data_IF_129285055338
#
_entry.id   IF_129285055338
#
_cell.length_a   1.000
_cell.length_b   1.000
_cell.length_c   1.000
_cell.angle_alpha   90.00
_cell.angle_beta   90.00
_cell.angle_gamma   90.00
#
_symmetry.space_group_name_H-M   'P 1'
#
loop_
_entity.id
_entity.type
_entity.pdbx_description
1 polymer ?
#
# COMPACT_ATOMS: atom_id res chain seq x y z
N UNK A 1 2.84 -14.91 -3.06
CA UNK A 1 4.23 -14.29 -2.32
C UNK A 1 3.06 -12.99 -2.26
N UNK A 2 2.33 -12.07 -2.10
CA UNK A 2 1.65 -10.45 -1.85
C UNK A 2 1.37 -10.77 -0.50
N UNK A 3 0.91 -11.97 -0.03
CA UNK A 3 0.27 -11.73 1.49
C UNK A 3 1.03 -12.97 2.24
N UNK A 4 1.13 -13.70 1.85
CA UNK A 4 1.97 -15.21 2.46
C UNK A 4 3.63 -14.08 3.06
N UNK A 5 4.00 -13.65 1.80
CA UNK A 5 5.86 -13.05 1.99
C UNK A 5 5.50 -11.94 2.87
N UNK A 6 4.93 -10.84 2.62
CA UNK A 6 4.48 -10.11 4.05
C UNK A 6 4.41 -10.41 5.26
N UNK A 7 3.31 -11.42 5.39
CA UNK A 7 2.99 -12.26 6.73
C UNK A 7 4.78 -12.58 7.24
N UNK A 8 4.91 -13.24 6.42
CA UNK A 8 6.54 -13.48 6.95
C UNK A 8 7.73 -12.79 7.30
N UNK A 9 7.74 -12.31 6.69
CA UNK A 9 8.48 -11.00 7.39
C UNK A 9 8.16 -9.94 8.42
N UNK A 10 7.01 -9.90 8.38
CA UNK A 10 6.19 -9.39 9.67
C UNK A 10 6.87 -10.03 10.83
N UNK A 11 6.44 -11.56 10.96
CA UNK A 11 6.82 -12.12 11.35
C UNK A 11 7.87 -12.30 12.15
N UNK A 12 8.67 -12.56 11.18
CA UNK A 12 10.05 -12.53 11.79
C UNK A 12 11.15 -11.27 11.74
N UNK A 13 11.09 -10.66 11.41
CA UNK A 13 11.35 -9.07 11.58
C UNK A 13 10.93 -8.83 13.08
N UNK A 14 9.01 -8.95 13.47
CA UNK A 14 8.84 -8.43 14.43
C UNK A 14 9.06 -8.82 15.51
N UNK A 15 9.43 -10.33 15.68
CA UNK A 15 9.78 -11.11 16.23
C UNK A 15 10.99 -10.00 16.98
N UNK A 16 12.02 -9.77 16.33
CA UNK A 16 13.02 -8.95 16.87
C UNK A 16 12.98 -7.89 17.34
N UNK A 17 11.85 -6.56 16.70
CA UNK A 17 11.53 -5.57 17.02
C UNK A 17 11.18 -5.61 18.78
N UNK A 18 9.71 -6.69 18.62
CA UNK A 18 8.88 -6.72 19.87
C UNK A 18 10.37 -7.29 21.02
N UNK A 19 11.32 -8.15 20.67
CA UNK A 19 12.21 -8.07 21.84
C UNK A 19 12.84 -6.89 21.76
N UNK A 20 13.65 -6.30 21.25
CA UNK A 20 14.21 -4.96 21.35
C UNK A 20 12.92 -3.85 21.93
N UNK A 21 12.02 -4.24 22.23
CA UNK A 21 11.30 -2.91 22.54
C UNK A 21 11.32 -1.77 21.87
N UNK A 22 11.66 -1.97 20.20
CA UNK A 22 11.67 -0.84 19.44
C UNK A 22 11.44 -1.58 17.81
N UNK A 23 10.62 -0.52 17.23
CA UNK A 23 10.62 -0.92 16.11
C UNK A 23 9.32 -0.26 14.68
N UNK A 24 9.63 -0.33 13.77
CA UNK A 24 8.45 0.28 13.02
C UNK A 24 8.58 -0.79 11.35
N UNK A 25 7.17 -1.01 11.05
CA UNK A 25 6.80 -1.63 10.22
C UNK A 25 5.96 -1.51 8.90
N UNK A 26 6.34 -0.99 8.08
CA UNK A 26 5.33 0.03 6.64
C UNK A 26 5.48 -1.37 5.48
N UNK A 27 3.73 -1.45 5.93
CA UNK A 27 3.34 -2.57 4.82
C UNK A 27 3.07 -1.92 3.15
N UNK A 28 3.11 -2.60 2.46
CA UNK A 28 2.69 -1.78 0.87
C UNK A 28 1.63 -2.55 0.50
N UNK A 29 0.30 -1.36 0.46
CA UNK A 29 -1.07 -2.12 0.43
C UNK A 29 -1.08 -1.33 -1.38
N UNK A 30 -2.12 -1.55 -1.96
CA UNK A 30 -2.78 -0.77 -2.87
C UNK A 30 -4.30 -0.12 -3.35
N UNK A 31 -4.69 0.61 -3.68
CA UNK A 31 -5.55 1.12 -3.82
C UNK A 31 -6.86 -0.29 -4.41
N UNK A 32 -6.46 -0.84 -4.67
CA UNK A 32 -7.23 -1.94 -4.98
C UNK A 32 -7.62 -3.15 -3.54
N UNK A 33 -6.70 -2.93 -2.59
CA UNK A 33 -6.56 -3.05 -1.53
C UNK A 33 -8.13 -3.06 -0.84
N UNK A 34 -8.52 -1.64 -1.06
CA UNK A 34 -9.32 -0.84 -0.36
C UNK A 34 -10.81 -0.61 -1.23
N UNK A 35 -10.48 -0.83 -2.16
CA UNK A 35 -11.51 -0.36 -3.33
C UNK A 35 -11.75 -1.48 -4.87
N UNK A 36 -12.70 -1.38 -5.19
CA UNK A 36 -13.07 -2.32 -6.36
C UNK A 36 -11.71 -1.92 -7.70
N UNK A 37 -11.72 -3.37 -8.30
CA UNK A 37 -10.62 -2.65 -9.03
C UNK A 37 -11.39 -2.31 -10.63
N UNK A 38 -11.02 -1.05 -11.32
CA UNK A 38 -11.92 -0.74 -12.30
C UNK A 38 -11.29 -1.31 -13.86
N UNK A 39 -11.90 -2.60 -13.98
CA UNK A 39 -11.35 -2.94 -15.21
C UNK A 39 -11.83 -2.62 -16.22
N UNK A 40 -12.47 -1.16 -16.74
CA UNK A 40 -12.37 -0.32 -17.92
C UNK A 40 -11.14 0.30 -18.05
N UNK A 41 -10.13 0.21 -17.34
CA UNK A 41 -9.04 1.04 -17.95
C UNK A 41 -7.97 0.33 -18.29
N UNK A 42 -8.46 -1.23 -18.38
CA UNK A 42 -7.11 -1.69 -19.28
C UNK A 42 -7.72 -1.92 -20.73
N UNK A 43 -8.95 -1.36 -21.09
CA UNK A 43 -9.39 -1.36 -22.71
C UNK A 43 -9.19 -2.63 -22.80
N UNK A 44 -9.06 -2.83 -24.29
CA UNK A 44 -8.68 -3.80 -25.22
C UNK A 44 -7.62 -4.73 -25.08
N UNK A 45 -6.57 -4.45 -23.99
CA UNK A 45 -5.72 -5.26 -24.04
C UNK A 45 -5.72 -6.26 -23.28
N UNK A 46 -6.48 -7.39 -23.28
CA UNK A 46 -6.91 -8.75 -23.03
C UNK A 46 -6.24 -8.72 -21.34
N UNK A 47 -6.08 -7.48 -20.75
CA UNK A 47 -5.03 -7.87 -19.20
C UNK A 47 -6.18 -7.64 -18.42
N UNK A 48 -6.55 -7.83 -17.18
CA UNK A 48 -6.65 -7.18 -16.04
C UNK A 48 -6.29 -7.24 -14.89
N UNK A 49 -6.68 -6.87 -13.91
CA UNK A 49 -6.44 -7.13 -12.39
C UNK A 49 -7.06 -8.10 -11.95
N UNK A 50 -6.25 -8.95 -11.40
CA UNK A 50 -6.41 -10.69 -11.09
C UNK A 50 -6.99 -10.18 -9.39
N UNK A 51 -8.04 -10.78 -9.01
CA UNK A 51 -8.83 -11.14 -8.02
C UNK A 51 -7.85 -11.14 -6.31
N UNK A 52 -6.89 -12.45 -7.11
CA UNK A 52 -6.04 -12.85 -5.73
C UNK A 52 -4.87 -11.62 -5.65
N UNK A 53 -4.80 -10.62 -6.58
CA UNK A 53 -3.82 -9.10 -6.04
C UNK A 53 -5.00 -8.40 -5.39
N UNK A 54 -6.13 -8.13 -5.70
CA UNK A 54 -7.25 -7.08 -4.87
C UNK A 54 -6.94 -8.03 -3.50
N UNK A 55 -7.36 -9.26 -3.05
CA UNK A 55 -7.56 -9.79 -2.36
C UNK A 55 -6.20 -10.06 -1.24
N UNK A 56 -5.15 -10.02 -1.53
CA UNK A 56 -4.24 -10.19 -1.55
C UNK A 56 -3.67 -8.99 -0.12
N UNK A 57 -3.98 -7.94 -1.11
CA UNK A 57 -3.47 -6.43 -0.94
C UNK A 57 -4.73 -5.73 0.10
N UNK A 58 -5.92 -6.35 0.01
CA UNK A 58 -7.04 -6.23 1.40
C UNK A 58 -6.41 -6.78 2.47
N UNK A 59 -5.90 -7.90 2.55
CA UNK A 59 -5.64 -8.73 3.64
C UNK A 59 -4.30 -8.33 4.37
N UNK A 60 -3.52 -7.32 3.49
CA UNK A 60 -2.29 -6.78 4.16
C UNK A 60 -2.83 -5.30 4.93
N UNK A 61 -3.94 -4.48 4.70
CA UNK A 61 -4.64 -3.67 5.21
C UNK A 61 -4.78 -4.22 6.80
N UNK A 62 -5.77 -5.39 6.82
CA UNK A 62 -6.15 -5.81 8.15
C UNK A 62 -4.98 -6.74 8.90
N UNK A 63 -4.26 -7.41 8.36
CA UNK A 63 -2.83 -7.90 9.02
C UNK A 63 -2.03 -6.97 9.67
N UNK A 64 -1.92 -5.43 8.58
CA UNK A 64 -1.40 -4.37 9.71
C UNK A 64 -2.37 -4.00 10.82
N UNK A 65 -3.79 -3.91 10.82
CA UNK A 65 -3.83 -3.77 12.18
C UNK A 65 -4.12 -4.80 13.59
N UNK A 66 -4.25 -6.11 12.62
CA UNK A 66 -3.76 -7.45 13.52
C UNK A 66 -2.67 -7.60 14.33
N UNK A 67 -1.39 -6.76 13.35
CA UNK A 67 0.06 -6.75 13.98
C UNK A 67 -0.08 -5.51 15.17
N UNK A 68 -0.32 -4.48 14.76
CA UNK A 68 -0.33 -3.36 15.73
C UNK A 68 -0.98 -3.39 17.34
N UNK A 69 -2.03 -4.16 16.97
CA UNK A 69 -2.78 -4.58 18.35
C UNK A 69 -1.82 -5.39 19.21
N UNK A 70 -1.56 -6.63 18.23
CA UNK A 70 -0.94 -7.49 18.69
C UNK A 70 0.61 -7.03 19.49
N UNK A 71 1.67 -6.33 19.02
CA UNK A 71 2.51 -5.77 19.66
C UNK A 71 1.75 -4.90 20.69
N UNK A 72 1.20 -4.27 21.07
CA UNK A 72 0.90 -2.99 21.58
C UNK A 72 1.53 -2.57 23.11
N UNK A 73 2.52 -3.44 23.49
CA UNK A 73 3.12 -3.51 24.83
C UNK A 73 4.53 -3.70 24.66
N UNK A 74 5.00 -3.63 23.31
CA UNK A 74 6.32 -3.76 22.43
C UNK A 74 7.00 -2.37 21.63
N UNK A 75 6.05 -1.57 21.72
CA UNK A 75 6.96 -0.36 21.53
C UNK A 75 7.32 -0.38 19.64
N UNK A 76 6.47 -1.51 19.01
CA UNK A 76 6.63 -1.60 17.87
C UNK A 76 5.04 -0.77 16.69
N UNK A 77 5.70 -0.33 15.76
CA UNK A 77 4.39 0.47 15.23
C UNK A 77 4.42 -0.29 13.95
N UNK A 78 3.10 -0.44 13.18
CA UNK A 78 2.80 -0.99 12.45
C UNK A 78 1.92 -0.24 11.21
N UNK A 79 2.18 0.42 10.36
CA UNK A 79 1.26 0.87 9.33
C UNK A 79 1.35 0.49 7.54
N UNK A 80 0.25 0.58 7.42
CA UNK A 80 0.12 -0.09 5.65
C UNK A 80 0.52 1.92 5.05
N UNK A 81 0.91 1.70 3.77
CA UNK A 81 1.13 2.82 3.14
C UNK A 81 0.36 2.06 1.62
N UNK A 82 -0.52 2.90 0.99
CA UNK A 82 -1.53 2.13 -0.06
C UNK A 82 -1.67 3.31 -0.67
N UNK A 83 -0.59 2.33 -2.22
CA UNK A 83 -0.06 3.86 -2.80
C UNK A 83 -1.44 3.04 -4.31
N UNK A 84 -1.41 4.61 -5.29
CA UNK A 84 -2.49 4.74 -6.24
C UNK A 84 -1.06 3.68 -7.30
N UNK A 85 -1.33 3.77 -9.03
CA UNK A 85 -0.69 3.37 -9.44
C UNK A 85 0.45 4.58 -9.92
N UNK A 86 1.62 3.91 -10.34
CA UNK A 86 2.83 4.41 -10.50
C UNK A 86 3.19 4.42 -12.21
N UNK A 87 3.26 5.87 -12.45
CA UNK A 87 3.73 5.16 -14.08
C UNK A 87 4.65 4.98 -14.42
N UNK A 88 4.93 3.80 -15.77
CA UNK A 88 6.04 3.28 -15.89
C UNK A 88 5.81 3.55 -17.93
N UNK A 89 6.44 4.27 -18.45
CA UNK A 89 6.00 3.97 -19.74
C UNK A 89 7.14 2.65 -20.81
N UNK A 90 7.77 1.69 -20.06
CA UNK A 90 8.44 0.57 -20.26
C UNK A 90 7.91 -0.30 -20.66
N UNK A 91 6.34 -0.93 -20.04
CA UNK A 91 5.47 -1.59 -19.90
C UNK A 91 3.65 -1.34 -20.38
N UNK A 92 3.39 0.02 -19.40
CA UNK A 92 1.74 0.21 -19.54
C UNK A 92 1.66 1.04 -20.78
N UNK A 93 0.59 0.40 -21.50
CA UNK A 93 0.40 1.51 -22.81
C UNK A 93 -0.28 2.87 -22.40
N UNK A 94 -0.11 3.63 -23.44
CA UNK A 94 -0.49 5.21 -23.18
C UNK A 94 -2.22 5.14 -23.14
N UNK A 95 -2.98 4.35 -23.64
CA UNK A 95 -4.37 4.09 -23.42
C UNK A 95 -4.86 3.65 -21.70
N UNK A 96 -3.79 2.74 -21.51
CA UNK A 96 -3.93 2.77 -19.82
C UNK A 96 -3.68 3.86 -18.74
N UNK A 97 -2.23 4.12 -19.53
CA UNK A 97 -2.08 5.86 -18.45
C UNK A 97 -3.18 7.09 -19.01
N UNK A 98 -3.74 7.33 -19.90
CA UNK A 98 -4.82 7.98 -20.44
C UNK A 98 -6.15 7.49 -19.23
N UNK A 99 -6.25 5.93 -19.37
CA UNK A 99 -7.57 6.10 -18.48
C UNK A 99 -7.88 6.16 -17.13
N UNK A 100 -6.11 5.72 -16.37
CA UNK A 100 -5.65 5.87 -15.30
C UNK A 100 -5.91 7.05 -14.73
N UNK A 101 -5.61 7.74 -15.48
CA UNK A 101 -5.65 9.44 -15.11
C UNK A 101 -6.67 10.61 -14.74
N UNK A 102 -7.21 9.35 -16.00
CA UNK A 102 -8.84 10.10 -15.80
C UNK A 102 -9.41 10.04 -14.41
N UNK A 103 -9.45 9.14 -14.17
CA UNK A 103 -9.61 9.07 -12.38
C UNK A 103 -8.89 8.85 -11.02
N UNK A 104 -8.01 9.68 -11.47
CA UNK A 104 -7.12 10.40 -10.25
C UNK A 104 -7.84 11.93 -10.22
N UNK A 105 -7.72 12.36 -9.54
CA UNK A 105 -8.14 14.17 -8.78
C UNK A 105 -7.17 14.81 -9.72
N UNK A 106 -6.13 14.51 -10.05
CA UNK A 106 -4.69 15.01 -10.00
C UNK A 106 -4.22 15.06 -11.34
N UNK A 107 -5.51 14.07 -12.48
CA UNK A 107 -5.16 13.94 -13.27
C UNK A 107 -4.43 13.26 -14.43
N UNK A 108 -2.94 12.26 -13.25
CA UNK A 108 -2.32 11.70 -14.02
C UNK A 108 -1.79 10.29 -12.64
N UNK A 109 -1.10 9.32 -13.08
CA UNK A 109 -0.46 8.60 -12.42
C UNK A 109 0.70 9.27 -11.78
N UNK A 110 1.20 8.53 -10.32
CA UNK A 110 2.17 9.03 -9.85
C UNK A 110 3.56 8.60 -10.56
N UNK A 111 4.44 9.81 -10.51
CA UNK A 111 5.97 9.29 -10.17
C UNK A 111 6.52 8.41 -9.02
N UNK A 112 7.87 7.60 -9.35
CA UNK A 112 8.20 7.00 -8.25
C UNK A 112 8.82 7.49 -7.41
N UNK A 113 9.19 8.70 -7.62
CA UNK A 113 9.72 8.94 -5.99
C UNK A 113 8.74 9.86 -5.09
N UNK A 114 7.71 10.12 -5.49
CA UNK A 114 6.14 10.64 -4.83
C UNK A 114 5.86 10.20 -3.53
N UNK A 115 6.39 8.79 -3.41
CA UNK A 115 6.07 7.71 -2.18
C UNK A 115 7.69 7.99 -1.32
N UNK A 116 8.06 8.50 -1.25
CA UNK A 116 9.55 8.72 -0.63
C UNK A 116 9.19 9.46 0.58
N UNK A 117 8.52 10.67 0.57
CA UNK A 117 8.07 11.49 1.81
C UNK A 117 6.68 10.92 2.47
N UNK A 118 6.16 9.89 2.55
CA UNK A 118 5.57 9.26 3.01
C UNK A 118 5.97 7.85 3.52
N UNK A 119 7.11 7.46 2.75
CA UNK A 119 7.52 6.30 3.60
C UNK A 119 8.34 6.71 5.09
N UNK A 120 9.24 7.65 4.49
CA UNK A 120 10.56 8.83 5.42
C UNK A 120 9.30 8.92 6.46
N UNK A 121 7.84 9.59 6.39
CA UNK A 121 7.32 9.77 7.61
C UNK A 121 6.68 8.73 8.33
N UNK A 122 6.21 7.84 7.83
CA UNK A 122 5.90 6.60 8.77
C UNK A 122 6.83 5.79 9.27
N UNK A 123 8.46 5.74 9.14
CA UNK A 123 9.91 5.51 9.74
C UNK A 123 9.83 6.08 10.26
N UNK A 124 9.77 7.49 10.56
CA UNK A 124 10.26 8.31 11.68
C UNK A 124 9.70 8.78 12.76
N UNK A 125 9.79 9.37 13.33
CA UNK A 125 9.31 9.72 14.94
C UNK A 125 8.31 10.42 14.72
N UNK A 126 7.99 11.54 13.25
CA UNK A 126 6.99 12.07 13.02
C UNK A 126 5.92 11.42 13.11
N UNK A 127 5.73 10.32 13.19
CA UNK A 127 4.30 9.52 12.91
C UNK A 127 4.26 8.83 14.79
N UNK A 128 5.23 9.02 15.67
CA UNK A 128 5.44 8.30 16.62
C UNK A 128 3.92 7.86 17.13
N UNK A 129 2.83 8.76 17.05
CA UNK A 129 1.88 8.24 17.76
C UNK A 129 0.75 7.72 16.66
N UNK A 130 1.42 7.16 15.60
CA UNK A 130 0.45 6.34 14.51
C UNK A 130 0.78 4.97 14.08
N UNK A 131 -0.31 3.85 14.75
CA UNK A 131 0.12 2.65 14.25
C UNK A 131 -1.20 2.22 14.26
N UNK A 132 -1.54 1.20 13.23
CA UNK A 132 -2.51 0.55 12.98
C UNK A 132 -3.35 0.83 11.64
N UNK A 133 -2.40 2.23 11.24
CA UNK A 133 -3.42 3.16 10.10
C UNK A 133 -3.45 2.55 8.92
N UNK A 134 -3.23 3.21 7.87
CA UNK A 134 -3.62 3.04 6.45
C UNK A 134 -3.66 4.53 5.79
N UNK A 135 -2.22 4.75 5.32
CA UNK A 135 -1.84 6.10 4.78
C UNK A 135 -2.15 5.93 3.64
N UNK A 136 -3.42 6.60 3.04
CA UNK A 136 -3.42 6.53 1.49
C UNK A 136 -2.86 7.82 -0.04
N UNK A 137 -2.09 7.39 -0.95
CA UNK A 137 -1.78 8.32 -1.25
C UNK A 137 -1.85 7.65 -2.93
N UNK A 138 -2.96 7.90 -3.38
CA UNK A 138 -3.57 7.90 -4.58
C UNK A 138 -3.81 8.76 -5.81
N UNK A 139 -3.65 10.13 -5.94
CA UNK A 139 -3.91 11.33 -6.49
C UNK A 139 -5.16 11.60 -6.67
N UNK A 140 -6.09 11.22 -5.11
CA UNK A 140 -7.33 11.33 -5.08
C UNK A 140 -8.26 10.09 -5.80
N UNK A 141 -7.52 9.08 -6.58
CA UNK A 141 -8.63 7.95 -6.63
C UNK A 141 -9.78 7.32 -6.19
N UNK A 142 -9.51 6.95 -4.56
CA UNK A 142 -10.25 6.62 -3.73
C UNK A 142 -11.42 7.56 -3.57
N UNK A 143 -11.04 9.43 -3.39
CA UNK A 143 -11.78 9.84 -2.71
C UNK A 143 -12.81 10.68 -3.54
N UNK A 144 -13.72 10.12 -4.64
CA UNK A 144 -14.64 10.09 -5.31
C UNK A 144 -15.53 8.67 -5.87
#
# INVERSE_FOLDING_TARGET
LNLTGVFLCCQEFGKIMAKQKKGVIVNISSIYGISGSDQRIYGQSNLNSPVSYAASKGGIVNLTRYLAAYWHKKNVRVNTLTLGGVQDDSYQSKEFIKKYSEKTIFGRMAKKDEYEGAILFLLSDASSYMTGSNLIIDGGWTAW
#
